data_IF_014169874139
#
_entry.id   IF_014169874139
#
_cell.length_a   1.000
_cell.length_b   1.000
_cell.length_c   1.000
_cell.angle_alpha   90.00
_cell.angle_beta   90.00
_cell.angle_gamma   90.00
#
_symmetry.space_group_name_H-M   'P 1'
#
loop_
_entity.id
_entity.type
_entity.pdbx_description
1 polymer ?
#
# COMPACT_ATOMS: atom_id res chain seq x y z
N UNK A 1 7.82 -11.92 -4.25
CA UNK A 1 8.95 -11.60 -4.86
C UNK A 1 9.19 -10.87 -5.80
N UNK A 2 10.43 -10.09 -5.22
CA UNK A 2 11.19 -9.31 -5.39
C UNK A 2 10.87 -9.37 -7.26
N UNK A 3 11.82 -9.94 -8.06
CA UNK A 3 11.62 -9.73 -9.54
C UNK A 3 11.94 -11.51 -10.13
N UNK A 4 11.27 -11.62 -10.61
CA UNK A 4 11.12 -13.22 -11.70
C UNK A 4 11.38 -12.58 -13.17
N UNK A 5 13.17 -13.46 -13.46
CA UNK A 5 14.17 -13.11 -14.46
C UNK A 5 14.08 -14.45 -15.23
N UNK A 6 13.64 -14.64 -16.34
CA UNK A 6 13.53 -15.51 -17.42
C UNK A 6 14.10 -14.87 -18.64
N UNK A 7 14.81 -15.71 -19.44
CA UNK A 7 15.33 -15.71 -20.80
C UNK A 7 16.56 -14.05 -20.90
N UNK A 8 16.84 -13.93 -19.44
CA UNK A 8 17.96 -12.79 -19.54
C UNK A 8 19.38 -12.65 -19.93
N UNK A 9 19.31 -12.18 -21.00
CA UNK A 9 21.10 -12.24 -21.19
C UNK A 9 21.88 -11.20 -21.43
N UNK A 10 22.61 -11.06 -20.77
CA UNK A 10 23.34 -10.07 -19.93
C UNK A 10 22.62 -8.80 -19.71
N UNK A 11 21.72 -9.33 -18.45
CA UNK A 11 21.33 -7.90 -17.70
C UNK A 11 21.97 -7.68 -16.02
N UNK A 12 22.31 -6.77 -16.45
CA UNK A 12 22.57 -5.98 -14.95
C UNK A 12 21.96 -5.42 -13.67
N UNK A 13 22.06 -5.84 -12.53
CA UNK A 13 20.83 -5.00 -11.36
C UNK A 13 22.10 -4.62 -10.82
N UNK A 14 22.17 -3.32 -10.60
CA UNK A 14 23.41 -2.32 -9.96
C UNK A 14 22.50 -1.90 -8.87
N UNK A 15 23.29 -1.69 -7.76
CA UNK A 15 22.83 -0.49 -6.21
C UNK A 15 21.29 -0.62 -6.30
N UNK A 16 20.60 -1.90 -6.18
CA UNK A 16 19.31 -2.50 -6.14
C UNK A 16 19.24 -2.45 -4.73
N UNK A 17 18.27 -2.04 -4.21
CA UNK A 17 17.22 -2.93 -2.68
C UNK A 17 16.47 -3.86 -2.72
N UNK A 18 16.65 -4.60 -1.91
CA UNK A 18 15.05 -5.97 -2.19
C UNK A 18 14.82 -6.26 -0.67
N UNK A 19 14.23 -5.45 -0.08
CA UNK A 19 14.00 -5.03 1.37
C UNK A 19 12.49 -5.85 1.54
N UNK A 20 12.38 -6.04 3.04
CA UNK A 20 11.50 -6.73 4.06
C UNK A 20 10.20 -7.31 3.02
N UNK A 21 10.31 -8.21 1.83
CA UNK A 21 9.28 -8.72 1.17
C UNK A 21 8.57 -9.46 2.77
N UNK A 22 7.48 -9.33 2.18
CA UNK A 22 6.57 -9.95 3.54
C UNK A 22 6.42 -11.36 3.26
N UNK A 23 5.17 -12.67 4.02
CA UNK A 23 5.48 -13.53 3.84
C UNK A 23 3.79 -13.85 3.35
N UNK A 24 3.40 -13.82 2.30
CA UNK A 24 2.00 -13.86 1.49
C UNK A 24 1.43 -15.31 1.66
N UNK A 25 2.07 -16.46 2.23
CA UNK A 25 2.54 -18.03 1.59
C UNK A 25 2.49 -18.33 0.34
N UNK A 26 2.81 -17.50 -0.36
CA UNK A 26 3.55 -17.93 -1.58
C UNK A 26 5.28 -19.05 -1.55
N UNK A 27 5.63 -19.59 -2.35
CA UNK A 27 6.89 -20.03 -2.36
C UNK A 27 8.06 -19.56 -2.92
N UNK A 28 7.71 -18.25 -3.33
CA UNK A 28 8.05 -17.32 -4.38
C UNK A 28 8.36 -16.01 -3.70
N UNK A 29 8.69 -15.80 -2.95
CA UNK A 29 9.15 -14.57 -1.73
C UNK A 29 10.61 -14.18 -1.89
N UNK A 30 11.26 -14.77 -2.63
CA UNK A 30 13.05 -13.77 -2.38
C UNK A 30 13.00 -12.66 -2.74
N UNK A 31 13.80 -12.21 -3.11
CA UNK A 31 14.50 -10.84 -3.74
C UNK A 31 14.52 -11.14 -5.13
N UNK A 32 15.89 -11.90 -6.09
CA UNK A 32 15.24 -12.32 -7.19
C UNK A 32 15.87 -13.56 -7.45
N UNK A 33 14.46 -13.99 -8.35
CA UNK A 33 14.18 -15.16 -8.92
C UNK A 33 14.70 -15.93 -10.38
N UNK A 34 15.71 -16.12 -10.94
CA UNK A 34 16.45 -16.86 -11.83
C UNK A 34 15.07 -18.16 -12.29
N UNK A 35 13.79 -17.67 -12.86
CA UNK A 35 13.05 -18.78 -12.92
C UNK A 35 13.27 -19.84 -14.30
N UNK A 36 13.72 -19.13 -15.70
CA UNK A 36 14.03 -20.17 -16.31
C UNK A 36 14.80 -19.20 -17.74
N UNK A 37 16.01 -19.94 -17.78
CA UNK A 37 17.41 -19.83 -18.87
C UNK A 37 18.13 -18.55 -18.61
N UNK A 38 18.62 -17.71 -19.77
CA UNK A 38 19.18 -16.74 -19.22
C UNK A 38 21.44 -17.13 -19.35
N UNK A 39 21.92 -15.79 -19.74
CA UNK A 39 23.23 -15.86 -19.30
C UNK A 39 23.42 -14.67 -18.97
N UNK A 40 25.01 -14.86 -18.27
CA UNK A 40 25.70 -13.66 -18.71
C UNK A 40 25.33 -12.24 -17.60
N UNK A 41 24.41 -12.62 -16.77
CA UNK A 41 23.95 -11.71 -15.58
C UNK A 41 24.74 -10.99 -14.61
N UNK A 42 24.85 -10.25 -14.13
CA UNK A 42 25.39 -9.34 -13.21
C UNK A 42 24.54 -9.04 -12.06
N UNK A 43 24.52 -9.43 -10.81
CA UNK A 43 23.81 -8.72 -9.50
C UNK A 43 25.50 -8.19 -8.92
N UNK A 44 25.17 -6.73 -8.56
CA UNK A 44 26.62 -6.08 -8.26
C UNK A 44 25.72 -5.03 -7.28
N UNK A 45 26.49 -4.60 -6.16
CA UNK A 45 26.08 -3.70 -4.76
C UNK A 45 24.71 -3.59 -4.61
N UNK A 46 24.31 -4.73 -4.57
CA UNK A 46 22.93 -5.19 -4.24
C UNK A 46 22.83 -5.41 -2.49
N UNK A 47 21.36 -4.27 -2.06
CA UNK A 47 21.08 -5.15 -0.82
C UNK A 47 19.85 -6.15 -0.37
N UNK A 48 20.43 -7.13 0.04
CA UNK A 48 19.12 -8.00 0.31
C UNK A 48 18.58 -8.08 1.83
N UNK A 49 17.73 -7.59 2.37
CA UNK A 49 16.98 -7.66 3.56
C UNK A 49 15.74 -8.03 4.22
N UNK A 50 15.88 -9.19 4.91
CA UNK A 50 14.85 -9.58 5.44
C UNK A 50 13.37 -10.19 4.31
N UNK A 51 13.90 -10.78 3.31
CA UNK A 51 12.65 -11.36 2.60
C UNK A 51 12.06 -12.57 3.22
N UNK A 52 11.10 -12.80 2.74
CA UNK A 52 10.15 -13.99 3.45
C UNK A 52 11.17 -14.94 3.01
N UNK A 53 11.59 -15.01 1.50
CA UNK A 53 12.44 -16.37 1.21
C UNK A 53 13.75 -15.77 0.51
N UNK A 54 14.50 -16.54 0.34
CA UNK A 54 16.08 -16.71 -0.26
C UNK A 54 16.09 -15.04 -0.80
N UNK A 55 17.80 -14.33 -0.52
CA UNK A 55 17.81 -13.65 -1.22
C UNK A 55 17.78 -13.58 -2.61
N UNK A 56 18.68 -14.75 -3.58
CA UNK A 56 18.47 -14.79 -5.04
C UNK A 56 17.93 -16.40 -5.25
N UNK A 57 17.60 -16.84 -6.17
CA UNK A 57 17.43 -18.18 -6.36
C UNK A 57 17.27 -18.69 -7.88
N UNK A 58 17.96 -19.53 -8.25
CA UNK A 58 18.39 -19.82 -9.63
C UNK A 58 17.62 -21.31 -9.50
N UNK A 59 16.23 -20.93 -10.01
CA UNK A 59 14.75 -22.28 -10.67
C UNK A 59 15.26 -23.33 -11.66
N UNK A 60 15.55 -24.73 -11.67
CA UNK A 60 15.94 -25.56 -12.68
C UNK A 60 14.41 -26.75 -12.72
N UNK A 61 13.62 -26.37 -12.46
CA UNK A 61 12.07 -27.19 -12.21
C UNK A 61 11.83 -28.21 -13.24
N UNK A 62 11.28 -27.40 -14.61
CA UNK A 62 11.45 -27.70 -15.82
C UNK A 62 12.23 -27.21 -17.06
N UNK A 63 12.58 -25.81 -16.87
CA UNK A 63 13.51 -25.39 -18.01
C UNK A 63 14.47 -25.33 -17.19
N UNK A 64 15.68 -24.81 -18.65
CA UNK A 64 17.25 -24.42 -17.91
C UNK A 64 17.32 -24.26 -16.97
N UNK A 65 18.28 -23.45 -16.06
CA UNK A 65 18.70 -22.67 -15.49
C UNK A 65 19.34 -21.72 -16.11
N UNK A 66 19.78 -20.31 -15.20
CA UNK A 66 20.59 -19.17 -15.71
C UNK A 66 22.09 -19.78 -15.56
N UNK A 67 22.66 -19.06 -16.65
CA UNK A 67 24.05 -19.46 -16.55
C UNK A 67 25.13 -18.08 -16.80
N UNK A 68 26.06 -18.56 -16.34
CA UNK A 68 27.15 -17.11 -16.18
C UNK A 68 26.96 -16.10 -15.27
N UNK A 69 25.93 -16.50 -13.97
CA UNK A 69 25.56 -15.53 -13.41
C UNK A 69 26.57 -14.97 -12.70
N UNK A 70 26.83 -13.68 -12.27
CA UNK A 70 27.64 -13.13 -11.84
C UNK A 70 27.31 -12.29 -9.99
N UNK A 71 27.08 -12.72 -8.72
CA UNK A 71 26.82 -11.97 -7.67
C UNK A 71 27.69 -11.67 -6.95
N UNK A 72 28.38 -10.39 -7.00
CA UNK A 72 29.33 -9.22 -6.29
C UNK A 72 28.88 -8.09 -5.35
N UNK A 73 30.01 -8.07 -4.82
CA UNK A 73 29.84 -6.86 -3.77
C UNK A 73 28.57 -6.42 -3.65
N UNK A 74 27.63 -7.28 -2.73
CA UNK A 74 26.40 -7.20 -2.41
C UNK A 74 26.56 -7.71 -0.80
N UNK A 75 25.38 -6.94 -0.21
CA UNK A 75 24.84 -7.35 0.97
C UNK A 75 23.65 -8.25 1.49
N UNK A 76 23.67 -9.28 2.06
CA UNK A 76 22.66 -10.19 2.20
C UNK A 76 22.52 -10.14 3.94
N UNK A 77 21.50 -9.97 4.69
CA UNK A 77 21.15 -9.16 5.65
C UNK A 77 19.91 -10.34 6.01
N UNK A 78 19.86 -11.55 6.69
CA UNK A 78 18.63 -11.81 7.25
C UNK A 78 17.65 -12.63 6.46
N UNK A 79 17.70 -12.74 5.00
CA UNK A 79 16.95 -13.30 4.34
C UNK A 79 16.02 -15.06 4.99
N UNK A 80 15.42 -15.47 4.13
CA UNK A 80 14.84 -16.22 4.20
C UNK A 80 13.96 -16.12 5.68
N UNK A 81 13.54 -15.41 5.93
CA UNK A 81 12.39 -14.82 7.12
C UNK A 81 11.29 -16.40 7.90
N UNK A 82 10.96 -16.67 6.64
CA UNK A 82 9.87 -17.52 6.75
C UNK A 82 10.52 -18.88 6.12
N UNK A 83 12.01 -19.35 6.43
CA UNK A 83 12.35 -20.64 5.56
C UNK A 83 11.55 -21.36 4.49
N UNK A 84 11.46 -20.32 3.66
CA UNK A 84 11.16 -20.69 2.18
C UNK A 84 12.06 -21.99 1.43
N UNK A 85 11.97 -22.12 0.40
CA UNK A 85 12.72 -22.84 -0.46
C UNK A 85 14.31 -22.24 -0.48
N UNK A 86 15.16 -23.62 0.29
CA UNK A 86 16.56 -23.53 0.15
C UNK A 86 17.03 -22.61 1.58
N UNK A 87 17.36 -23.34 3.15
CA UNK A 87 17.35 -22.78 3.91
C UNK A 87 18.75 -21.29 3.73
N UNK A 88 18.61 -20.68 2.91
CA UNK A 88 20.12 -19.90 2.17
C UNK A 88 19.95 -18.87 1.95
N UNK A 89 21.05 -17.56 1.76
CA UNK A 89 20.73 -16.69 1.24
C UNK A 89 20.28 -16.28 -0.77
N UNK A 90 21.82 -17.22 -1.06
CA UNK A 90 21.97 -18.06 -2.31
C UNK A 90 21.49 -19.26 -2.11
N UNK A 91 20.45 -19.09 -3.77
CA UNK A 91 19.68 -20.88 -3.40
C UNK A 91 20.21 -21.63 -4.66
N UNK A 92 20.43 -22.53 -5.24
CA UNK A 92 20.69 -23.28 -6.45
C UNK A 92 20.14 -24.07 -6.36
N UNK A 93 18.94 -24.05 -7.22
CA UNK A 93 17.94 -25.85 -7.00
C UNK A 93 18.15 -26.37 -7.72
N UNK A 94 17.91 -27.83 -7.01
CA UNK A 94 18.45 -29.24 -7.78
C UNK A 94 17.43 -30.50 -8.05
N UNK A 95 16.23 -30.12 -8.34
CA UNK A 95 15.04 -30.71 -7.90
C UNK A 95 15.31 -31.94 -9.20
N UNK A 96 15.83 -31.34 -10.38
CA UNK A 96 15.87 -32.38 -11.29
C UNK A 96 17.14 -32.77 -11.50
N UNK A 97 17.37 -34.13 -12.25
CA UNK A 97 18.33 -34.82 -12.62
C UNK A 97 19.03 -34.51 -13.93
N UNK A 98 18.10 -33.94 -14.84
CA UNK A 98 18.55 -33.72 -16.13
C UNK A 98 19.21 -32.42 -16.23
N UNK A 99 20.92 -32.53 -17.23
CA UNK A 99 21.68 -31.98 -17.00
C UNK A 99 21.28 -30.65 -18.33
N UNK A 100 20.60 -30.74 -18.98
CA UNK A 100 20.05 -29.39 -19.53
C UNK A 100 19.15 -28.62 -18.97
N UNK A 101 18.52 -29.01 -17.73
CA UNK A 101 17.96 -27.93 -16.53
C UNK A 101 18.63 -27.74 -15.54
N UNK A 102 19.14 -28.67 -15.03
CA UNK A 102 20.10 -28.43 -13.94
C UNK A 102 21.58 -28.47 -14.43
N UNK A 103 21.87 -26.51 -14.71
CA UNK A 103 22.79 -26.72 -15.55
C UNK A 103 23.45 -25.15 -15.41
N UNK A 104 22.85 -24.30 -14.33
CA UNK A 104 23.82 -23.29 -13.66
C UNK A 104 25.26 -23.06 -13.63
N UNK A 105 25.55 -22.46 -14.16
CA UNK A 105 26.84 -21.40 -13.43
C UNK A 105 26.85 -20.47 -13.01
N UNK A 106 27.87 -20.24 -12.11
CA UNK A 106 28.22 -18.28 -11.66
C UNK A 106 29.28 -18.80 -10.89
N UNK A 107 29.30 -17.14 -10.37
CA UNK A 107 30.35 -17.19 -9.63
C UNK A 107 29.85 -16.06 -8.40
N UNK A 108 30.10 -16.37 -7.18
CA UNK A 108 29.18 -15.68 -6.06
C UNK A 108 30.59 -15.15 -5.45
N UNK A 109 31.03 -13.64 -5.43
CA UNK A 109 32.14 -12.87 -4.65
C UNK A 109 32.40 -11.57 -4.26
N UNK A 110 32.96 -11.31 -3.05
CA UNK A 110 33.26 -10.01 -2.38
C UNK A 110 32.10 -9.81 -1.95
N UNK A 111 31.15 -10.60 -1.22
CA UNK A 111 30.06 -10.02 -0.49
C UNK A 111 29.84 -10.23 1.13
N UNK A 112 29.43 -9.46 1.91
CA UNK A 112 29.10 -9.42 3.08
C UNK A 112 27.43 -9.52 3.22
N UNK A 113 27.96 -10.85 4.62
CA UNK A 113 26.86 -11.44 4.98
C UNK A 113 26.28 -11.54 6.55
N UNK A 114 25.15 -11.09 6.70
CA UNK A 114 24.56 -11.12 8.91
C UNK A 114 23.69 -12.37 8.16
N UNK A 115 23.59 -13.29 8.89
CA UNK A 115 22.57 -14.76 8.82
C UNK A 115 21.65 -14.88 9.53
N UNK A 116 20.44 -15.18 9.46
CA UNK A 116 19.19 -15.46 10.09
C UNK A 116 19.68 -17.14 10.79
N UNK A 117 19.70 -17.33 12.58
CA UNK A 117 20.04 -18.52 12.73
C UNK A 117 19.38 -19.44 12.05
N UNK A 118 19.92 -20.87 11.69
CA UNK A 118 19.35 -21.67 10.78
C UNK A 118 19.67 -21.48 9.11
N UNK A 119 19.76 -20.22 8.73
CA UNK A 119 20.01 -20.18 7.20
C UNK A 119 21.49 -19.77 6.89
N UNK A 120 21.72 -20.64 5.95
CA UNK A 120 23.42 -20.83 5.13
C UNK A 120 23.09 -19.93 3.94
N UNK A 121 24.68 -19.20 4.16
CA UNK A 121 24.96 -18.06 2.84
C UNK A 121 24.89 -19.01 1.47
N UNK A 122 25.31 -20.12 1.05
CA UNK A 122 25.32 -20.70 -0.19
C UNK A 122 24.06 -21.91 0.15
N UNK A 123 23.66 -22.53 -0.53
CA UNK A 123 23.00 -23.73 -0.87
C UNK A 123 23.30 -24.35 -2.35
N UNK A 124 23.94 -25.50 -2.94
CA UNK A 124 23.92 -25.70 -4.13
C UNK A 124 23.03 -27.39 -3.94
N UNK A 125 22.06 -27.23 -4.50
CA UNK A 125 21.47 -28.90 -4.44
C UNK A 125 21.81 -29.71 -5.24
N UNK A 126 22.16 -29.02 -7.16
CA UNK A 126 22.95 -29.89 -8.27
C UNK A 126 23.80 -29.93 -8.39
N UNK A 127 25.34 -30.17 -7.39
CA UNK A 127 26.51 -29.65 -7.61
C UNK A 127 26.99 -30.82 -8.61
N UNK A 128 26.79 -31.79 -8.56
CA UNK A 128 27.83 -32.44 -9.45
C UNK A 128 26.83 -32.05 -10.96
N UNK A 129 25.88 -31.36 -11.40
CA UNK A 129 25.49 -30.46 -12.47
C UNK A 129 25.81 -29.01 -13.44
N UNK A 130 25.89 -28.50 -11.96
CA UNK A 130 25.51 -27.19 -11.66
C UNK A 130 27.28 -26.83 -11.37
N UNK A 131 27.85 -25.39 -11.33
CA UNK A 131 29.37 -25.40 -11.45
C UNK A 131 29.33 -23.82 -10.91
N UNK A 132 29.55 -23.98 -9.09
CA UNK A 132 29.52 -22.43 -8.72
C UNK A 132 30.74 -21.89 -8.04
N UNK A 133 31.55 -20.97 -8.00
CA UNK A 133 32.44 -20.63 -7.67
C UNK A 133 32.01 -19.39 -6.50
N UNK A 134 32.93 -20.21 -5.62
CA UNK A 134 31.94 -19.09 -4.18
C UNK A 134 33.51 -18.64 -3.52
N UNK A 135 34.13 -17.12 -3.23
CA UNK A 135 35.19 -16.47 -3.24
C UNK A 135 35.13 -15.75 -2.33
N UNK A 136 36.38 -14.94 -1.82
CA UNK A 136 35.83 -13.98 -0.68
C UNK A 136 34.48 -13.43 -0.06
N UNK A 137 33.68 -13.83 0.07
CA UNK A 137 32.41 -13.69 1.00
C UNK A 137 32.81 -13.80 2.12
N UNK A 138 32.06 -12.67 3.34
CA UNK A 138 32.74 -12.37 4.39
C UNK A 138 31.63 -12.69 5.49
N UNK A 139 31.30 -13.07 6.76
CA UNK A 139 30.30 -13.20 7.55
C UNK A 139 30.47 -12.22 8.01
N UNK A 140 29.70 -11.32 8.88
CA UNK A 140 29.69 -10.54 9.87
C UNK A 140 28.88 -10.78 10.89
N UNK A 141 29.09 -10.51 12.28
CA UNK A 141 28.28 -10.78 13.50
C UNK A 141 27.27 -9.45 13.23
N UNK A 142 27.14 -8.57 12.84
CA UNK A 142 25.98 -7.79 13.12
C UNK A 142 26.07 -6.39 11.81
N UNK A 143 24.71 -6.04 11.48
CA UNK A 143 25.01 -5.19 10.23
C UNK A 143 25.51 -4.26 10.72
N UNK A 144 26.05 -3.60 11.37
CA UNK A 144 26.41 -2.00 11.85
C UNK A 144 28.31 -2.42 11.00
N UNK A 145 28.66 -3.90 11.37
CA UNK A 145 30.32 -4.19 10.91
C UNK A 145 30.00 -4.65 9.50
N UNK A 146 28.93 -4.88 8.92
CA UNK A 146 28.86 -5.28 7.71
C UNK A 146 28.82 -4.14 6.67
N UNK A 147 27.90 -2.97 7.48
CA UNK A 147 27.99 -1.64 6.63
C UNK A 147 29.16 -0.94 7.10
N UNK A 148 29.75 -0.94 7.83
CA UNK A 148 31.54 -0.30 7.80
C UNK A 148 32.37 -1.01 6.89
N UNK A 149 32.56 -2.27 6.45
CA UNK A 149 33.09 -3.34 5.89
C UNK A 149 32.56 -2.71 4.32
N UNK A 150 31.16 -2.97 3.86
CA UNK A 150 30.71 -2.75 2.11
C UNK A 150 29.60 -1.55 2.47
N UNK A 151 29.99 -0.01 2.32
CA UNK A 151 29.64 1.13 2.45
C UNK A 151 28.68 1.35 1.57
N UNK A 152 28.09 0.51 1.05
CA UNK A 152 27.02 0.79 0.13
C UNK A 152 25.83 1.92 0.60
N UNK A 153 25.62 3.10 -0.10
CA UNK A 153 24.56 3.72 0.23
C UNK A 153 23.34 2.78 0.25
N UNK A 154 22.35 3.05 1.67
CA UNK A 154 21.35 2.89 1.78
C UNK A 154 20.18 4.39 1.26
N UNK A 155 19.04 4.31 0.82
CA UNK A 155 18.36 4.97 -0.24
C UNK A 155 17.12 5.97 1.69
N UNK A 156 17.22 7.08 1.43
CA UNK A 156 16.76 8.36 2.28
C UNK A 156 15.52 7.65 2.50
N UNK A 157 15.13 7.45 3.89
CA UNK A 157 13.97 7.45 4.74
C UNK A 157 13.20 8.59 4.88
N UNK A 158 11.24 8.44 4.52
CA UNK A 158 10.81 9.53 3.84
C UNK A 158 9.63 9.24 4.70
N UNK A 159 9.05 9.94 5.53
CA UNK A 159 8.02 9.82 6.17
C UNK A 159 7.11 11.72 5.95
N UNK A 160 6.31 11.40 5.04
CA UNK A 160 5.49 12.43 4.73
C UNK A 160 4.35 13.43 6.00
N UNK A 161 3.97 12.34 6.96
CA UNK A 161 3.26 12.47 8.14
C UNK A 161 1.69 11.81 7.32
N UNK A 162 0.90 11.68 8.31
CA UNK A 162 -0.68 11.75 8.19
C UNK A 162 -1.16 12.49 7.68
N UNK A 163 -2.62 11.79 6.66
CA UNK A 163 -3.44 12.91 6.50
C UNK A 163 -4.35 13.84 7.38
N UNK A 164 -4.24 15.24 6.94
CA UNK A 164 -4.75 16.25 7.45
C UNK A 164 -5.98 17.03 7.41
N UNK A 165 -6.52 16.96 8.15
CA UNK A 165 -8.35 17.42 8.47
C UNK A 165 -8.54 19.09 8.77
N UNK A 166 -8.96 19.91 8.18
CA UNK A 166 -8.78 21.24 8.92
C UNK A 166 -9.52 22.75 7.78
N UNK A 167 -10.04 23.51 8.31
CA UNK A 167 -10.78 24.27 7.92
C UNK A 167 -10.37 25.33 7.78
N UNK A 168 -8.63 25.86 8.45
CA UNK A 168 -7.53 26.79 7.84
C UNK A 168 -6.54 26.27 6.76
N UNK A 169 -6.79 27.36 5.74
CA UNK A 169 -5.69 27.00 4.66
C UNK A 169 -4.15 27.29 5.34
N UNK A 170 -3.42 27.67 6.35
CA UNK A 170 -2.34 27.37 6.72
C UNK A 170 -2.40 26.15 7.35
N UNK A 171 -1.64 24.76 7.15
CA UNK A 171 -1.17 24.09 7.84
C UNK A 171 0.32 23.50 7.94
N UNK A 172 0.80 22.95 9.02
CA UNK A 172 2.04 22.44 9.67
C UNK A 172 1.89 20.70 8.47
N UNK A 173 3.08 20.56 8.05
CA UNK A 173 3.33 19.32 7.48
C UNK A 173 4.20 18.68 8.68
N UNK A 174 3.90 17.73 8.96
CA UNK A 174 5.17 17.16 9.85
C UNK A 174 5.73 16.15 9.07
N UNK A 175 6.58 16.77 8.50
CA UNK A 175 7.62 14.86 7.25
C UNK A 175 8.83 14.97 8.44
N UNK A 176 8.86 13.74 7.93
CA UNK A 176 10.49 13.52 8.55
C UNK A 176 11.17 12.98 7.34
N UNK A 177 12.45 13.38 7.60
CA UNK A 177 13.90 12.76 6.47
C UNK A 177 14.79 12.16 7.26
N UNK A 178 15.45 11.02 6.78
CA UNK A 178 16.37 10.64 7.61
C UNK A 178 17.63 10.15 6.49
N UNK A 179 19.12 10.25 6.62
CA UNK A 179 19.97 8.99 5.29
C UNK A 179 20.80 8.95 5.85
N UNK A 180 21.74 8.16 5.51
CA UNK A 180 22.66 7.35 6.45
C UNK A 180 24.03 8.11 6.02
N UNK A 181 24.21 9.06 4.85
CA UNK A 181 25.19 10.21 4.98
C UNK A 181 25.96 10.06 3.93
N UNK A 182 25.30 8.88 2.87
CA UNK A 182 26.33 7.99 1.80
C UNK A 182 25.46 8.88 0.35
N UNK A 183 26.31 8.90 -0.60
CA UNK A 183 27.45 8.50 -0.71
C UNK A 183 27.91 10.01 -0.50
N UNK A 184 29.90 9.90 -0.50
CA UNK A 184 31.24 10.76 -0.39
C UNK A 184 31.01 11.53 -0.64
N UNK A 185 31.29 12.73 -0.82
CA UNK A 185 30.56 13.53 0.42
C UNK A 185 29.16 13.58 0.74
N UNK A 186 28.58 13.21 1.61
CA UNK A 186 27.03 13.45 1.83
C UNK A 186 26.62 14.76 1.37
N UNK A 187 25.02 14.44 0.84
CA UNK A 187 24.21 14.99 0.22
C UNK A 187 22.77 14.77 0.11
N UNK A 188 21.98 15.74 0.91
CA UNK A 188 20.88 15.24 0.87
C UNK A 188 20.00 16.29 0.35
N UNK A 189 19.11 16.38 -0.27
CA UNK A 189 18.05 17.05 -0.92
C UNK A 189 16.87 16.88 -0.88
N UNK A 190 15.91 17.65 0.05
CA UNK A 190 14.69 17.30 0.19
C UNK A 190 13.93 18.68 -0.38
N UNK A 191 12.72 18.34 -0.58
CA UNK A 191 11.74 18.67 -1.31
C UNK A 191 10.24 18.82 -1.32
N UNK A 192 9.31 19.34 -0.85
CA UNK A 192 7.89 18.87 -1.03
C UNK A 192 7.52 19.39 -2.38
N UNK A 193 6.30 18.55 -2.75
CA UNK A 193 5.87 19.17 -4.37
C UNK A 193 4.36 19.08 -3.81
N UNK A 194 3.08 19.45 -4.88
CA UNK A 194 1.85 19.33 -4.97
C UNK A 194 1.62 18.35 -6.00
N UNK A 195 1.01 17.67 -6.25
CA UNK A 195 1.03 16.45 -7.18
C UNK A 195 -0.60 16.94 -7.78
N UNK A 196 -1.26 17.21 -7.06
CA UNK A 196 -2.75 17.53 -7.53
C UNK A 196 -3.59 17.99 -6.54
N UNK A 197 -4.84 18.94 -6.63
CA UNK A 197 -5.69 19.64 -5.76
C UNK A 197 -6.17 20.54 -6.54
N UNK A 198 -7.11 21.55 -5.97
CA UNK A 198 -7.93 22.40 -6.48
C UNK A 198 -7.08 23.90 -6.81
N UNK A 199 -6.04 24.18 -6.12
CA UNK A 199 -5.68 25.29 -6.05
C UNK A 199 -4.22 24.99 -6.18
N UNK A 200 -3.52 26.21 -5.17
CA UNK A 200 -1.74 26.02 -5.00
C UNK A 200 -1.87 25.37 -3.89
N UNK A 201 -0.63 24.95 -3.34
CA UNK A 201 -0.05 25.43 -2.21
C UNK A 201 1.35 26.02 -2.00
N UNK A 202 1.40 26.86 -1.53
CA UNK A 202 2.87 27.35 -1.13
C UNK A 202 3.20 27.13 -0.10
N UNK A 203 4.75 26.14 -0.10
CA UNK A 203 5.58 26.25 1.64
C UNK A 203 6.58 26.65 1.74
N UNK A 204 6.42 27.42 3.44
CA UNK A 204 6.80 28.31 3.38
C UNK A 204 8.53 28.43 3.64
N UNK A 205 9.14 26.86 3.76
CA UNK A 205 10.83 26.62 3.40
C UNK A 205 10.24 25.12 2.61
N UNK A 206 10.33 25.18 1.47
CA UNK A 206 9.88 23.57 0.13
C UNK A 206 11.00 22.85 0.60
N UNK A 207 12.12 23.14 0.97
CA UNK A 207 13.17 22.34 1.38
C UNK A 207 13.42 21.30 3.02
N UNK A 208 12.25 22.41 3.71
CA UNK A 208 12.79 21.27 5.07
C UNK A 208 11.44 20.75 5.08
N UNK A 209 12.12 19.21 5.36
CA UNK A 209 10.62 18.11 5.58
C UNK A 209 9.40 18.65 6.25
N UNK A 210 9.53 19.04 7.66
CA UNK A 210 8.91 19.84 8.47
C UNK A 210 8.43 21.17 8.01
N UNK A 211 7.69 21.78 7.71
CA UNK A 211 7.57 22.95 7.10
C UNK A 211 6.04 23.50 7.60
N UNK A 212 5.63 24.73 7.35
CA UNK A 212 4.06 25.09 6.42
C UNK A 212 3.50 25.14 5.38
N UNK A 213 2.54 24.80 5.15
CA UNK A 213 1.77 24.41 3.92
C UNK A 213 0.80 26.00 3.72
N UNK A 214 0.95 26.83 3.13
CA UNK A 214 0.11 27.40 2.56
C UNK A 214 -1.30 26.82 1.38
N UNK A 215 -2.39 26.80 1.51
CA UNK A 215 -3.43 26.43 0.73
C UNK A 215 -4.49 27.69 -0.08
N UNK A 216 -4.35 27.57 -1.39
CA UNK A 216 -5.02 28.92 -1.90
C UNK A 216 -6.94 28.85 -1.71
N UNK A 217 -7.14 27.66 -1.74
CA UNK A 217 -8.47 27.22 -1.95
C UNK A 217 -8.71 25.81 -0.99
N UNK A 218 -10.47 25.89 -0.43
CA UNK A 218 -10.72 24.54 0.16
C UNK A 218 -10.76 23.29 -0.92
N UNK A 219 -10.45 22.35 -0.32
CA UNK A 219 -10.32 21.17 -1.12
C UNK A 219 -9.09 19.96 -1.12
N UNK A 220 -9.01 19.06 -1.58
CA UNK A 220 -8.25 18.26 -1.36
C UNK A 220 -6.81 17.80 -1.95
N UNK A 221 -5.96 17.92 -1.60
CA UNK A 221 -4.64 18.20 -2.15
C UNK A 221 -3.28 16.97 -1.48
N UNK A 222 -3.19 16.35 -3.09
CA UNK A 222 -1.69 15.32 -2.57
C UNK A 222 -0.68 15.99 -2.63
N UNK A 223 -0.12 16.12 -1.90
CA UNK A 223 1.74 15.96 -1.67
C UNK A 223 2.23 14.85 -1.86
N UNK A 224 3.23 15.34 -1.95
CA UNK A 224 4.82 14.26 -2.40
C UNK A 224 5.81 15.07 -1.53
N UNK A 225 6.44 14.56 -0.75
CA UNK A 225 7.99 14.75 0.08
C UNK A 225 8.97 13.65 -0.56
N UNK A 226 10.00 14.28 -1.32
CA UNK A 226 11.16 13.56 -2.07
C UNK A 226 12.21 13.82 -0.92
N UNK A 227 13.10 12.63 -0.85
CA UNK A 227 14.38 12.91 -0.56
C UNK A 227 15.29 12.45 -1.48
N UNK A 228 16.51 13.00 -1.50
CA UNK A 228 17.33 12.88 -3.07
C UNK A 228 18.63 13.12 -2.28
N UNK A 229 19.64 11.88 -2.35
CA UNK A 229 20.92 11.70 -1.60
C UNK A 229 21.96 11.96 -2.84
N UNK A 230 21.71 12.00 -3.77
CA UNK A 230 22.72 12.35 -5.05
C UNK A 230 22.86 10.64 -5.99
N UNK A 231 22.72 9.55 -5.44
CA UNK A 231 22.76 8.24 -6.11
C UNK A 231 21.20 7.34 -5.84
N UNK A 232 20.81 7.70 -4.71
CA UNK A 232 19.12 7.62 -4.52
C UNK A 232 18.06 8.49 -3.96
N UNK A 233 17.05 8.24 -4.30
CA UNK A 233 15.96 8.37 -3.67
C UNK A 233 14.79 7.50 -3.69
N UNK A 234 13.95 8.17 -2.86
CA UNK A 234 12.95 7.84 -2.23
C UNK A 234 11.45 9.08 -2.34
N UNK A 235 10.04 8.81 -1.83
CA UNK A 235 9.21 9.43 -1.70
C UNK A 235 8.23 8.81 -0.94
N UNK A 236 7.21 10.13 0.11
CA UNK A 236 6.31 10.03 0.42
C UNK A 236 5.48 10.51 0.08
N UNK A 237 3.63 10.07 0.29
CA UNK A 237 2.65 10.95 0.04
C UNK A 237 1.93 11.16 1.59
N UNK A 238 0.97 12.07 1.38
CA UNK A 238 0.53 13.20 2.23
C UNK A 238 -0.62 13.27 1.78
N UNK A 239 -1.92 13.10 2.30
CA UNK A 239 -3.32 14.31 1.89
C UNK A 239 -3.97 15.21 2.70
N UNK A 240 -4.10 16.49 2.29
CA UNK A 240 -4.42 17.38 3.23
C UNK A 240 -5.90 18.06 2.68
N UNK A 241 -6.55 17.61 3.53
CA UNK A 241 -8.21 18.23 3.13
C UNK A 241 -8.46 19.61 3.74
N UNK A 242 -8.55 20.46 2.82
CA UNK A 242 -9.07 21.73 3.56
C UNK A 242 -10.37 22.20 2.93
N UNK A 243 -11.14 21.53 4.44
CA UNK A 243 -12.47 22.02 4.28
C UNK A 243 -13.02 23.44 3.42
N UNK A 244 -14.03 23.67 3.95
CA UNK A 244 -14.35 25.36 4.02
C UNK A 244 -14.69 25.70 5.13
N UNK A 245 -14.35 26.83 5.71
CA UNK A 245 -13.91 27.58 6.64
C UNK A 245 -14.62 27.47 7.26
N UNK A 246 -15.01 27.39 8.80
CA UNK A 246 -15.77 26.93 10.01
C UNK A 246 -16.51 25.60 9.57
N UNK A 247 -15.84 25.04 9.42
CA UNK A 247 -16.43 23.64 8.73
C UNK A 247 -15.97 22.65 10.19
N UNK A 248 -16.45 21.83 11.16
CA UNK A 248 -16.21 20.75 11.67
C UNK A 248 -16.56 19.35 11.03
N UNK A 249 -15.37 18.37 11.55
CA UNK A 249 -15.68 17.00 11.49
C UNK A 249 -16.27 16.70 12.75
N UNK A 250 -17.68 16.14 12.41
CA UNK A 250 -18.27 14.97 13.95
C UNK A 250 -17.64 13.83 13.81
N UNK A 251 -17.24 12.92 12.86
CA UNK A 251 -16.69 11.99 12.38
C UNK A 251 -16.07 12.09 11.12
N UNK A 252 -15.02 11.11 11.18
CA UNK A 252 -14.44 10.75 9.45
C UNK A 252 -13.88 9.15 9.60
N UNK A 253 -13.57 8.75 8.39
CA UNK A 253 -13.18 7.71 7.89
C UNK A 253 -12.54 7.54 7.13
N UNK A 254 -11.23 7.15 7.01
CA UNK A 254 -10.04 7.57 5.83
C UNK A 254 -9.38 6.29 5.29
N UNK A 255 -8.96 5.01 5.80
CA UNK A 255 -8.95 3.85 5.20
C UNK A 255 -8.02 3.93 4.82
N UNK A 256 -6.73 5.05 5.77
CA UNK A 256 -5.29 5.16 5.33
C UNK A 256 -4.82 4.16 6.02
N UNK A 257 -4.90 2.94 6.92
CA UNK A 257 -4.37 1.63 7.09
C UNK A 257 -4.78 0.81 6.34
N UNK A 258 -4.06 -0.11 5.82
CA UNK A 258 -4.50 -1.07 4.79
C UNK A 258 -4.91 -2.06 5.89
N UNK A 259 -6.19 -2.86 5.33
CA UNK A 259 -6.60 -3.75 5.76
C UNK A 259 -7.78 -3.18 6.88
N UNK A 260 -7.59 -1.96 7.41
CA UNK A 260 -8.18 -1.74 8.34
C UNK A 260 -9.91 -0.59 7.96
N UNK A 261 -10.75 -1.39 7.99
CA UNK A 261 -12.20 -0.80 7.05
C UNK A 261 -12.81 0.46 8.25
N UNK A 262 -12.11 0.56 9.33
CA UNK A 262 -12.48 1.45 10.39
C UNK A 262 -14.00 0.89 10.78
N UNK A 263 -14.22 -0.06 11.13
CA UNK A 263 -15.55 -0.66 11.17
C UNK A 263 -16.41 -0.58 10.54
N UNK A 264 -16.08 -0.11 9.11
CA UNK A 264 -17.35 -0.48 8.25
C UNK A 264 -17.21 -2.51 7.78
N UNK A 265 -18.45 -2.46 7.22
CA UNK A 265 -18.08 -4.10 6.98
C UNK A 265 -19.39 -3.81 5.19
N UNK A 266 -19.35 -5.04 4.54
CA UNK A 266 -19.65 -5.35 3.65
C UNK A 266 -20.75 -6.25 3.11
N UNK A 267 -21.99 -6.36 2.77
CA UNK A 267 -23.02 -7.35 2.83
C UNK A 267 -23.58 -7.51 1.51
N UNK A 268 -24.02 -8.86 1.34
CA UNK A 268 -24.64 -8.91 0.64
C UNK A 268 -24.55 -8.37 -1.37
N UNK A 269 -23.29 -8.74 -1.38
CA UNK A 269 -21.97 -7.90 -2.28
C UNK A 269 -22.61 -8.75 -3.66
N UNK A 270 -22.97 -9.95 -3.59
CA UNK A 270 -23.36 -10.88 -4.86
C UNK A 270 -22.09 -11.54 -5.52
N UNK A 271 -20.80 -11.12 -4.63
CA UNK A 271 -19.81 -11.51 -5.50
C UNK A 271 -19.53 -12.80 -4.27
N UNK A 272 -18.83 -14.05 -5.57
CA UNK A 272 -18.58 -15.56 -4.42
C UNK A 272 -17.26 -15.76 -4.64
N UNK A 273 -16.48 -16.61 -4.08
CA UNK A 273 -14.95 -17.26 -4.55
C UNK A 273 -15.55 -18.14 -5.90
N UNK A 274 -14.68 -18.27 -6.60
CA UNK A 274 -14.60 -18.64 -7.48
C UNK A 274 -13.51 -19.47 -8.06
N UNK A 275 -13.72 -21.11 -7.72
CA UNK A 275 -12.98 -21.70 -7.79
C UNK A 275 -12.89 -23.16 -9.46
N UNK A 276 -11.68 -23.07 -9.82
CA UNK A 276 -11.32 -23.48 -11.09
C UNK A 276 -10.40 -24.80 -10.27
N UNK A 277 -11.03 -25.98 -9.66
CA UNK A 277 -9.97 -27.20 -9.51
C UNK A 277 -9.84 -28.45 -9.74
N UNK A 278 -10.52 -27.81 -11.14
CA UNK A 278 -10.17 -29.46 -12.00
C UNK A 278 -8.99 -29.04 -12.89
N UNK A 279 -8.13 -28.04 -13.17
CA UNK A 279 -7.30 -27.55 -14.07
C UNK A 279 -6.01 -28.07 -13.41
N UNK A 280 -4.51 -27.75 -14.29
CA UNK A 280 -3.96 -27.93 -13.82
C UNK A 280 -3.13 -28.11 -12.64
N UNK A 281 -3.16 -25.98 -12.45
CA UNK A 281 -3.06 -25.26 -11.53
C UNK A 281 -4.28 -24.92 -10.62
N UNK A 282 -5.20 -25.85 -10.07
CA UNK A 282 -6.21 -25.41 -8.86
C UNK A 282 -6.00 -23.76 -8.75
N UNK A 283 -6.97 -22.86 -9.28
CA UNK A 283 -7.13 -21.62 -8.84
C UNK A 283 -8.63 -21.11 -8.28
N UNK A 284 -8.53 -19.93 -7.35
CA UNK A 284 -9.31 -19.14 -6.62
C UNK A 284 -9.34 -17.57 -6.81
N UNK A 285 -10.62 -17.47 -7.37
CA UNK A 285 -10.33 -16.11 -7.48
C UNK A 285 -11.68 -15.76 -6.45
N UNK A 286 -10.76 -14.68 -5.23
CA UNK A 286 -11.82 -14.15 -4.30
C UNK A 286 -12.28 -12.75 -4.44
N UNK A 287 -13.16 -12.67 -4.27
CA UNK A 287 -14.09 -11.15 -3.95
C UNK A 287 -13.09 -10.13 -3.92
N UNK A 288 -13.11 -8.66 -4.38
CA UNK A 288 -12.17 -7.79 -3.70
C UNK A 288 -12.90 -6.55 -2.99
N UNK A 289 -12.33 -7.07 -1.46
CA UNK A 289 -12.76 -6.18 -0.43
C UNK A 289 -12.10 -6.20 0.52
N UNK A 290 -11.08 -5.05 0.45
CA UNK A 290 -10.00 -4.52 1.00
C UNK A 290 -9.82 -3.08 1.11
N UNK A 291 -8.66 -2.59 1.94
CA UNK A 291 -8.33 -1.59 2.59
C UNK A 291 -6.74 -1.72 1.98
N UNK A 292 -6.14 -0.69 1.08
CA UNK A 292 -5.39 -0.59 0.64
C UNK A 292 -4.78 0.56 -0.44
N UNK A 293 -3.51 1.49 -0.03
CA UNK A 293 -3.81 2.55 -1.33
C UNK A 293 -4.42 3.69 -0.44
N UNK A 294 -4.46 3.65 0.94
CA UNK A 294 -5.93 5.02 1.48
C UNK A 294 -7.26 5.10 0.75
N UNK A 295 -7.97 4.00 0.32
CA UNK A 295 -9.27 3.82 0.44
C UNK A 295 -9.76 2.19 -0.01
N UNK A 296 -11.28 2.20 0.33
CA UNK A 296 -11.74 0.69 0.72
C UNK A 296 -12.58 0.36 -0.66
N UNK A 297 -12.28 -0.20 -1.52
CA UNK A 297 -12.86 -0.84 -2.59
C UNK A 297 -13.07 -2.49 -2.72
N UNK A 298 -14.41 -2.32 -3.14
CA UNK A 298 -15.73 -3.38 -2.94
C UNK A 298 -16.00 -3.52 -4.62
N UNK A 299 -16.23 -5.31 -5.06
CA UNK A 299 -16.70 -5.54 -6.64
C UNK A 299 -18.04 -6.04 -5.94
N UNK A 300 -18.82 -5.31 -6.30
CA UNK A 300 -20.26 -6.42 -6.44
C UNK A 300 -20.89 -6.70 -7.69
N UNK A 301 -21.61 -7.49 -7.73
CA UNK A 301 -22.07 -8.74 -9.05
C UNK A 301 -22.87 -8.78 -8.56
N UNK A 302 -24.43 -8.41 -9.39
CA UNK A 302 -25.66 -8.86 -9.85
C UNK A 302 -26.36 -8.52 -8.78
N UNK A 303 -26.11 -7.80 -8.02
CA UNK A 303 -26.88 -7.45 -6.53
C UNK A 303 -27.52 -5.95 -6.70
N UNK A 304 -28.82 -6.02 -6.54
CA UNK A 304 -29.75 -5.21 -6.12
C UNK A 304 -29.56 -4.85 -4.11
N UNK A 305 -28.99 -5.75 -3.33
CA UNK A 305 -28.92 -5.28 -1.81
C UNK A 305 -27.82 -4.98 -1.38
N UNK A 306 -26.62 -5.11 -2.29
CA UNK A 306 -25.08 -4.77 -1.82
C UNK A 306 -25.45 -3.49 -1.08
N UNK A 307 -24.54 -3.26 0.07
CA UNK A 307 -24.52 -2.26 0.99
C UNK A 307 -23.42 -2.12 1.41
N UNK A 308 -22.69 -1.17 2.34
CA UNK A 308 -21.51 -1.16 3.30
C UNK A 308 -22.24 -0.53 4.79
N UNK A 309 -21.90 -0.96 5.47
CA UNK A 309 -22.55 -0.89 7.19
C UNK A 309 -21.66 -0.70 7.98
N UNK A 310 -21.99 0.75 8.22
CA UNK A 310 -20.57 1.13 9.43
C UNK A 310 -20.61 0.41 10.96
N UNK A 311 -19.96 0.61 11.91
CA UNK A 311 -19.69 0.18 13.34
C UNK A 311 -21.08 0.07 13.98
N UNK A 312 -21.28 0.17 14.67
CA UNK A 312 -22.60 -0.02 15.65
C UNK A 312 -21.99 1.54 17.28
N UNK A 313 -23.22 2.35 17.54
CA UNK A 313 -23.07 2.32 18.72
C UNK A 313 -22.12 3.97 18.36
N UNK A 314 -22.23 4.59 16.78
CA UNK A 314 -21.23 5.52 16.78
C UNK A 314 -21.52 6.82 17.75
N UNK A 315 -22.29 7.16 18.35
CA UNK A 315 -22.33 8.25 19.18
C UNK A 315 -22.50 9.58 18.42
N UNK A 316 -22.06 9.87 17.44
CA UNK A 316 -22.17 10.87 16.62
C UNK A 316 -23.76 11.82 17.11
N UNK A 317 -23.63 13.41 17.94
CA UNK A 317 -24.64 13.93 17.76
C UNK A 317 -24.72 14.41 16.46
N UNK A 318 -26.14 14.06 15.85
CA UNK A 318 -26.65 14.61 14.36
C UNK A 318 -27.00 16.10 14.34
N UNK A 319 -27.23 16.53 15.39
CA UNK A 319 -27.04 18.24 15.65
C UNK A 319 -25.82 18.73 15.53
N UNK A 320 -24.96 18.58 15.55
CA UNK A 320 -23.30 18.39 14.80
C UNK A 320 -22.91 18.14 13.62
N UNK A 321 -23.33 17.36 13.04
CA UNK A 321 -23.69 16.66 11.92
C UNK A 321 -24.69 16.52 10.80
N UNK A 322 -24.82 18.09 10.27
CA UNK A 322 -26.00 17.97 9.52
C UNK A 322 -25.95 17.85 7.70
N UNK A 323 -24.01 17.25 7.50
CA UNK A 323 -24.23 16.92 6.49
C UNK A 323 -23.08 15.80 6.54
N UNK A 324 -23.50 14.48 5.44
CA UNK A 324 -23.01 13.72 5.07
C UNK A 324 -22.08 13.87 3.91
N UNK A 325 -20.93 13.54 3.81
CA UNK A 325 -19.51 13.34 2.75
C UNK A 325 -18.73 12.09 2.67
N UNK A 326 -18.75 12.06 0.95
CA UNK A 326 -18.15 11.26 0.59
C UNK A 326 -17.52 11.17 -0.55
N UNK A 327 -16.39 10.87 -0.52
CA UNK A 327 -15.45 11.22 -1.61
C UNK A 327 -15.31 9.44 -1.98
N UNK A 328 -15.78 9.12 -3.77
CA UNK A 328 -15.65 7.85 -3.96
C UNK A 328 -16.02 7.98 -5.37
N UNK A 329 -15.04 6.70 -6.05
CA UNK A 329 -15.37 6.74 -7.46
C UNK A 329 -16.63 5.39 -7.75
N UNK A 330 -17.24 5.75 -8.46
CA UNK A 330 -18.21 4.54 -8.47
C UNK A 330 -18.21 3.54 -10.33
N UNK A 331 -17.63 2.74 -10.59
CA UNK A 331 -17.67 1.69 -11.78
C UNK A 331 -18.73 0.72 -11.69
N UNK A 332 -19.28 0.87 -10.81
CA UNK A 332 -21.48 0.59 -11.11
C UNK A 332 -21.81 0.95 -12.23
N UNK A 333 -23.02 0.53 -12.94
CA UNK A 333 -24.29 1.28 -13.53
C UNK A 333 -24.92 1.92 -12.74
N UNK A 334 -24.90 2.47 -11.23
CA UNK A 334 -26.02 3.12 -11.00
C UNK A 334 -25.53 4.67 -10.97
N UNK A 335 -26.59 5.05 -10.65
CA UNK A 335 -27.14 6.67 -11.06
C UNK A 335 -27.41 7.10 -9.34
N UNK A 336 -28.06 6.50 -8.31
CA UNK A 336 -28.40 6.74 -7.53
C UNK A 336 -27.99 6.05 -6.25
N UNK A 337 -27.05 6.30 -5.08
CA UNK A 337 -26.82 5.32 -4.20
C UNK A 337 -28.21 5.73 -3.00
N UNK A 338 -28.34 5.16 -1.97
CA UNK A 338 -28.83 5.49 -0.69
C UNK A 338 -27.67 5.42 0.21
N UNK A 339 -28.24 6.54 1.24
CA UNK A 339 -27.63 6.94 2.52
C UNK A 339 -28.73 6.51 3.50
N UNK A 340 -28.89 5.15 4.00
CA UNK A 340 -29.63 5.04 5.75
C UNK A 340 -28.98 5.51 6.69
N UNK A 341 -29.96 5.30 7.82
CA UNK A 341 -29.16 5.53 9.43
C UNK A 341 -30.11 4.58 10.57
N UNK A 342 -29.95 4.99 11.61
CA UNK A 342 -30.49 4.58 12.77
C UNK A 342 -29.63 5.16 14.23
N UNK A 343 -30.79 5.56 14.92
CA UNK A 343 -30.26 6.41 15.98
C UNK A 343 -30.64 6.13 17.14
N UNK A 344 -29.95 6.40 18.41
CA UNK A 344 -30.22 5.56 19.90
C UNK A 344 -32.54 5.10 20.38
N UNK A 345 -32.51 6.20 19.13
CA UNK A 345 -33.92 6.31 19.55
C UNK A 345 -34.72 5.50 18.90
N UNK A 346 -34.54 5.83 17.36
CA UNK A 346 -34.93 4.51 16.43
C UNK A 346 -33.57 3.87 15.51
N UNK A 347 -33.50 2.26 16.69
CA UNK A 347 -32.46 1.44 16.50
C UNK A 347 -33.30 0.72 14.89
N UNK A 348 -34.41 0.66 14.36
CA UNK A 348 -34.43 -0.47 13.45
C UNK A 348 -34.24 0.80 12.26
N UNK A 349 -34.16 -0.37 11.54
CA UNK A 349 -33.84 0.73 9.59
C UNK A 349 -35.18 1.21 9.23
N UNK A 350 -36.08 2.11 9.47
CA UNK A 350 -37.18 2.50 9.10
C UNK A 350 -37.03 2.99 7.50
N UNK A 351 -38.10 2.91 6.73
CA UNK A 351 -37.62 3.81 5.79
C UNK A 351 -37.67 5.17 4.97
N UNK A 352 -38.53 5.70 6.24
CA UNK A 352 -37.87 7.34 6.45
C UNK A 352 -36.67 7.98 6.82
N UNK A 353 -36.04 6.84 7.61
CA UNK A 353 -34.46 7.16 8.03
C UNK A 353 -33.44 6.54 6.69
N UNK A 354 -33.71 7.63 6.10
CA UNK A 354 -32.02 7.45 4.65
C UNK A 354 -33.21 8.70 3.51
N UNK A 355 -31.96 8.81 2.61
CA UNK A 355 -32.30 9.72 1.64
C UNK A 355 -31.05 8.92 0.53
N UNK A 356 -31.79 9.51 -1.01
CA UNK A 356 -31.04 9.07 -2.22
C UNK A 356 -30.24 10.24 -2.59
N UNK A 357 -29.02 10.05 -3.05
CA UNK A 357 -28.40 10.63 -3.51
C UNK A 357 -27.84 10.26 -4.94
N UNK A 358 -27.52 11.28 -5.98
CA UNK A 358 -27.22 11.13 -7.09
C UNK A 358 -25.84 10.94 -7.20
N UNK A 359 -25.00 9.93 -8.34
CA UNK A 359 -24.01 9.55 -8.67
C UNK A 359 -23.69 9.31 -9.85
N UNK A 360 -22.36 9.25 -9.87
CA UNK A 360 -21.98 9.49 -11.48
C UNK A 360 -21.82 8.06 -12.02
N UNK A 361 -22.68 7.25 -12.81
CA UNK A 361 -22.42 5.57 -13.21
C UNK A 361 -20.90 5.57 -14.37
N UNK A 362 -20.41 4.71 -13.66
CA UNK A 362 -19.50 4.24 -14.63
C UNK A 362 -18.42 5.64 -14.67
N UNK A 363 -17.80 6.52 -13.77
CA UNK A 363 -17.18 6.85 -13.45
C UNK A 363 -15.75 6.79 -13.50
N UNK A 364 -14.68 7.11 -13.93
CA UNK A 364 -13.49 6.33 -14.04
C UNK A 364 -12.50 7.46 -12.67
N UNK A 365 -13.41 8.51 -12.55
CA UNK A 365 -12.91 9.55 -11.20
C UNK A 365 -13.25 9.46 -10.19
N UNK A 366 -12.64 9.83 -8.52
CA UNK A 366 -13.28 10.03 -7.72
C UNK A 366 -13.99 11.04 -7.62
N UNK A 367 -15.03 11.11 -6.95
CA UNK A 367 -16.26 12.40 -6.61
C UNK A 367 -16.72 12.59 -5.46
N UNK A 368 -16.23 14.30 -4.93
CA UNK A 368 -16.88 14.83 -3.81
C UNK A 368 -18.68 14.66 -3.47
N UNK A 369 -19.12 13.61 -2.89
CA UNK A 369 -20.69 14.12 -2.98
C UNK A 369 -20.92 14.36 -1.40
N UNK A 370 -21.66 15.13 -1.68
CA UNK A 370 -22.02 16.07 -0.25
C UNK A 370 -23.71 15.74 -0.06
N UNK A 371 -24.41 15.35 0.97
CA UNK A 371 -25.82 15.20 0.94
C UNK A 371 -26.24 15.90 2.49
N UNK A 372 -27.03 16.90 2.36
CA UNK A 372 -27.91 17.41 3.55
C UNK A 372 -28.67 16.75 4.09
N UNK A 373 -28.28 16.54 4.99
CA UNK A 373 -28.96 15.06 6.24
C UNK A 373 -29.99 16.00 6.80
N UNK A 374 -29.73 17.56 7.08
CA UNK A 374 -30.65 18.38 8.22
C UNK A 374 -32.11 18.20 8.26
N UNK A 375 -32.52 17.54 6.92
CA UNK A 375 -34.06 18.14 6.52
C UNK A 375 -34.94 16.62 6.24
N UNK A 376 -33.53 15.76 6.39
CA UNK A 376 -33.92 14.01 6.49
C UNK A 376 -34.95 13.91 7.71
N UNK A 377 -36.11 12.69 7.86
CA UNK A 377 -36.60 13.04 8.94
C UNK A 377 -35.98 11.91 9.14
N UNK A 378 -35.91 12.18 11.03
CA UNK A 378 -35.22 11.41 11.65
C UNK A 378 -33.84 11.73 12.46
N UNK A 379 -33.41 12.65 11.49
CA UNK A 379 -32.15 12.94 11.62
C UNK A 379 -31.70 13.87 12.98
N UNK A 380 -32.07 13.26 13.87
CA UNK A 380 -32.12 14.02 15.33
C UNK A 380 -31.48 13.27 16.42
N UNK A 381 -31.39 13.69 17.55
CA UNK A 381 -30.36 12.82 18.79
C UNK A 381 -29.11 12.29 17.89
N UNK A 382 -28.68 10.87 18.93
CA UNK A 382 -27.31 10.56 18.72
C UNK A 382 -27.51 9.29 17.54
N UNK A 383 -26.82 9.54 16.76
CA UNK A 383 -26.46 8.17 15.27
C UNK A 383 -26.05 7.31 16.05
N UNK A 384 -26.70 6.34 16.04
CA UNK A 384 -26.26 4.93 15.78
C UNK A 384 -25.23 4.24 15.11
N UNK A 385 -26.20 4.13 13.77
CA UNK A 385 -25.49 3.24 12.67
C UNK A 385 -25.45 3.59 11.38
N UNK A 386 -24.62 3.97 10.51
CA UNK A 386 -24.82 4.34 8.95
C UNK A 386 -24.84 2.85 8.25
N UNK A 387 -25.60 2.89 7.28
CA UNK A 387 -25.74 1.83 5.99
C UNK A 387 -25.75 2.64 4.60
N UNK A 388 -24.62 2.58 3.47
CA UNK A 388 -24.61 2.99 2.48
C UNK A 388 -25.15 1.96 1.44
N UNK A 389 -26.26 2.07 0.82
CA UNK A 389 -26.83 1.14 0.01
C UNK A 389 -25.95 1.61 -1.77
N UNK A 390 -25.63 0.11 -1.88
CA UNK A 390 -24.95 0.42 -3.38
C UNK A 390 -25.60 0.09 -4.38
N UNK A 391 -26.58 -0.19 -4.23
CA UNK A 391 -27.89 -0.22 -5.36
C UNK A 391 -28.94 0.28 -4.77
N UNK A 392 -30.13 0.71 -5.45
CA UNK A 392 -31.59 1.05 -5.60
C UNK A 392 -32.52 0.02 -6.00
N UNK A 393 -32.41 -1.43 -5.62
CA UNK A 393 -33.39 -2.13 -5.78
C UNK A 393 -33.01 -2.84 -7.21
N UNK A 394 -32.68 -2.06 -8.20
CA UNK A 394 -31.82 -2.52 -9.42
C UNK A 394 -30.56 -3.11 -9.06
N UNK A 395 -30.32 -4.56 -9.95
CA UNK A 395 -29.44 -5.03 -9.67
C UNK A 395 -27.71 -4.09 -10.52
N UNK A 396 -26.51 -4.28 -9.63
CA UNK A 396 -25.11 -3.32 -10.08
C UNK A 396 -24.25 -4.98 -10.08
N UNK A 397 -23.25 -4.40 -11.15
CA UNK A 397 -21.81 -5.04 -11.47
C UNK A 397 -21.45 -3.95 -11.74
N UNK A 398 -19.88 -3.99 -10.95
CA UNK A 398 -18.66 -3.17 -10.94
C UNK A 398 -17.64 -2.88 -9.93
N UNK A 399 -16.94 -2.23 -9.43
CA UNK A 399 -16.35 -1.65 -8.32
C UNK A 399 -16.82 -0.48 -7.55
N UNK A 400 -17.14 -0.18 -6.62
CA UNK A 400 -16.88 1.25 -5.72
C UNK A 400 -15.79 1.37 -4.83
N UNK A 401 -14.99 2.50 -5.12
CA UNK A 401 -14.07 2.99 -4.38
C UNK A 401 -14.08 4.02 -3.06
N UNK A 402 -14.14 3.91 -1.95
CA UNK A 402 -14.19 5.06 -1.55
C UNK A 402 -13.10 5.63 -0.62
N UNK A 403 -13.11 6.83 -0.99
CA UNK A 403 -11.74 7.01 -0.25
C UNK A 403 -11.55 8.02 0.80
N UNK A 404 -12.80 8.48 1.04
CA UNK A 404 -13.19 9.40 2.51
C UNK A 404 -14.45 8.81 2.86
N UNK A 405 -14.85 9.12 4.19
CA UNK A 405 -16.62 9.40 4.26
C UNK A 405 -16.32 10.14 6.05
N UNK A 406 -16.99 11.01 5.77
CA UNK A 406 -17.47 12.56 6.73
C UNK A 406 -18.72 12.74 7.44
N UNK A 407 -18.85 13.25 8.99
CA UNK A 407 -19.88 13.63 8.85
C UNK A 407 -19.44 14.90 9.43
N UNK A 408 -20.20 15.85 9.14
CA UNK A 408 -20.05 17.17 9.81
C UNK A 408 -20.92 18.43 9.05
N UNK A 409 -20.83 19.71 9.56
CA UNK A 409 -20.76 20.80 8.98
C UNK A 409 -20.43 22.05 9.24
N UNK A 410 -21.51 23.28 9.12
CA UNK A 410 -20.87 24.42 9.49
C UNK A 410 -20.75 24.37 11.36
N UNK A 411 -19.56 24.88 11.60
CA UNK A 411 -19.42 25.42 13.24
C UNK A 411 -20.91 26.27 13.47
N UNK A 412 -21.62 25.92 14.50
CA UNK A 412 -22.23 27.06 15.03
C UNK A 412 -21.82 28.06 16.29
N UNK A 413 -22.65 28.98 15.52
CA UNK A 413 -21.75 30.56 16.62
C UNK A 413 -21.68 30.16 18.35
N UNK A 414 -20.90 30.65 18.76
CA UNK A 414 -20.51 30.88 19.99
C UNK A 414 -21.81 30.84 21.11
N UNK A 415 -22.28 32.08 20.59
CA UNK A 415 -23.96 32.31 21.31
C UNK A 415 -24.89 31.12 20.69
N UNK A 416 -25.03 30.55 19.71
CA UNK A 416 -26.12 29.10 20.02
C UNK A 416 -25.88 28.30 20.55
N UNK A 417 -23.98 27.90 21.49
CA UNK A 417 -23.83 27.11 21.81
C UNK A 417 -24.39 27.48 23.13
N UNK A 418 -24.35 28.31 23.77
CA UNK A 418 -24.30 28.84 24.76
C UNK A 418 -26.48 28.74 25.11
N UNK A 419 -27.25 29.07 24.48
CA UNK A 419 -28.39 29.32 24.45
C UNK A 419 -29.78 28.05 23.99
N UNK A 420 -28.57 26.75 23.75
CA UNK A 420 -29.28 25.47 23.44
C UNK A 420 -30.68 25.59 22.45
N UNK A 421 -30.77 26.33 21.18
CA UNK A 421 -31.92 25.95 20.68
C UNK A 421 -31.83 25.29 19.29
#
# INVERSE_FOLDING_TARGET
>A
MGIMLANQNGLIIRNCHFLNQPDSGSHDEGGIDFEAGGDGCLIDRCTFRNNAGAAIEVLGLKSPQARNVEIANSRFIRNNVANKLGPSEIFIWGGSRDPEVCCSTGLIRDNGYVLKPGVLFFTNQAPALTRWTVTNNTRYATCEELDRALPLNDPPQVEAGREIWTDRPRVRLAGAVTDDARPAPARLAVHWELLHGPGTAAFDDPSAADTVALFSAPGDYQLRLVADDGELWRSALTTVHVLPPRTEVARAWTFEATHDKEGWSDWNLGTRDREWLDQKWACISRPVKHVAGGFYIVAVEESAEAHLLSADALGVSLASAPRFTICMQNHTGATHLRLRFTTDAEPSWAANLGTHFNVAARDPSPRLYTVDMSAVEGWHGRLKQLRLELADGAPVTGTCRIDYIWLGGPSRPWWRRMFGK
#
